data_IF_044913674508
#
_entry.id   IF_044913674508
#
_cell.length_a   1.000
_cell.length_b   1.000
_cell.length_c   1.000
_cell.angle_alpha   90.00
_cell.angle_beta   90.00
_cell.angle_gamma   90.00
#
_symmetry.space_group_name_H-M   'P 1'
#
loop_
_entity.id
_entity.type
_entity.pdbx_description
1 polymer ?
#
# COMPACT_ATOMS: atom_id res chain seq x y z
N UNK A 1 -23.44 -40.20 -53.07
CA UNK A 1 -24.22 -39.68 -52.33
C UNK A 1 -23.79 -39.34 -50.40
N UNK A 2 -22.71 -38.34 -51.03
CA UNK A 2 -21.68 -38.27 -49.74
C UNK A 2 -21.39 -37.15 -49.70
N UNK A 3 -22.34 -35.79 -49.80
CA UNK A 3 -22.19 -34.68 -49.72
C UNK A 3 -23.08 -33.58 -48.85
N UNK A 4 -24.35 -34.33 -48.35
CA UNK A 4 -25.07 -33.78 -47.52
C UNK A 4 -24.63 -33.94 -45.35
N UNK A 5 -23.83 -34.79 -45.36
CA UNK A 5 -23.32 -34.97 -44.16
C UNK A 5 -22.24 -34.25 -43.80
N UNK A 6 -21.49 -33.67 -44.14
CA UNK A 6 -20.52 -33.01 -43.82
C UNK A 6 -20.64 -31.06 -43.25
N UNK A 7 -22.33 -30.70 -44.15
CA UNK A 7 -22.44 -29.08 -43.76
C UNK A 7 -23.41 -29.00 -42.40
N UNK A 8 -23.68 -30.47 -41.99
CA UNK A 8 -24.31 -30.13 -40.32
C UNK A 8 -23.74 -30.19 -39.45
N UNK A 9 -22.61 -31.09 -39.27
CA UNK A 9 -21.74 -30.98 -38.21
C UNK A 9 -20.99 -29.69 -38.03
N UNK A 10 -20.37 -29.32 -38.91
CA UNK A 10 -19.49 -27.86 -38.84
C UNK A 10 -20.65 -26.41 -38.46
N UNK A 11 -21.75 -26.66 -39.20
CA UNK A 11 -22.81 -25.45 -38.60
C UNK A 11 -23.03 -25.42 -37.28
N UNK A 12 -23.34 -26.94 -36.63
CA UNK A 12 -23.50 -27.64 -35.51
C UNK A 12 -22.51 -26.62 -33.93
N UNK A 13 -21.00 -27.27 -34.40
CA UNK A 13 -19.92 -27.10 -33.71
C UNK A 13 -19.83 -25.42 -33.75
N UNK A 14 -20.11 -24.66 -34.91
CA UNK A 14 -19.94 -23.22 -34.99
C UNK A 14 -20.98 -22.61 -34.07
N UNK A 15 -22.16 -22.88 -33.91
CA UNK A 15 -23.16 -22.25 -33.45
C UNK A 15 -23.29 -22.59 -31.89
N UNK A 16 -22.70 -23.93 -31.29
CA UNK A 16 -22.37 -24.03 -29.84
C UNK A 16 -21.19 -23.59 -29.83
N UNK A 17 -20.01 -23.08 -30.54
CA UNK A 17 -19.05 -22.44 -30.21
C UNK A 17 -19.25 -21.21 -30.01
N UNK A 18 -20.01 -20.28 -30.96
CA UNK A 18 -21.16 -18.85 -30.34
C UNK A 18 -21.98 -19.02 -29.52
N UNK A 19 -22.50 -19.96 -28.91
CA UNK A 19 -23.43 -20.03 -28.15
C UNK A 19 -22.31 -20.11 -26.69
N UNK A 20 -21.51 -20.49 -26.63
CA UNK A 20 -20.09 -20.33 -25.95
C UNK A 20 -19.53 -19.18 -25.45
N UNK A 21 -19.10 -18.84 -26.43
CA UNK A 21 -18.93 -17.23 -26.99
C UNK A 21 -19.75 -16.30 -26.01
N UNK A 22 -21.06 -16.25 -26.40
CA UNK A 22 -21.87 -15.54 -26.19
C UNK A 22 -22.11 -15.63 -24.49
N UNK A 23 -21.86 -17.05 -24.05
CA UNK A 23 -22.15 -17.06 -22.31
C UNK A 23 -21.14 -16.62 -21.69
N UNK A 24 -19.80 -16.91 -22.51
CA UNK A 24 -18.75 -15.91 -21.72
C UNK A 24 -18.69 -14.26 -21.94
N UNK A 25 -19.54 -13.83 -22.67
CA UNK A 25 -19.91 -12.47 -23.18
C UNK A 25 -20.76 -11.58 -21.64
N UNK A 26 -21.34 -12.72 -20.96
CA UNK A 26 -22.36 -12.20 -19.98
C UNK A 26 -21.28 -12.21 -19.16
N UNK A 27 -21.06 -10.47 -18.93
CA UNK A 27 -20.63 -9.77 -17.89
C UNK A 27 -21.16 -10.37 -16.63
N UNK A 28 -20.61 -11.20 -15.66
CA UNK A 28 -21.58 -10.78 -14.80
C UNK A 28 -21.81 -9.73 -14.25
N UNK A 29 -23.27 -8.97 -14.29
CA UNK A 29 -23.93 -8.20 -13.77
C UNK A 29 -23.84 -8.78 -12.03
N UNK A 30 -22.47 -8.70 -11.32
CA UNK A 30 -22.38 -8.74 -9.66
C UNK A 30 -23.02 -7.82 -9.55
N UNK A 31 -24.10 -8.07 -9.15
CA UNK A 31 -25.45 -7.37 -8.08
C UNK A 31 -24.01 -6.92 -7.06
N UNK A 32 -23.29 -5.63 -7.74
CA UNK A 32 -22.50 -5.10 -6.53
C UNK A 32 -23.70 -4.54 -5.27
N UNK A 33 -23.64 -5.19 -4.32
CA UNK A 33 -23.94 -4.83 -2.86
C UNK A 33 -22.25 -4.06 -2.53
N UNK A 34 -21.78 -3.43 -3.60
CA UNK A 34 -20.86 -2.53 -2.90
C UNK A 34 -21.28 -1.10 -2.04
N UNK A 35 -21.05 -0.99 -1.21
CA UNK A 35 -21.34 -0.11 0.04
C UNK A 35 -20.56 1.35 -0.88
N UNK A 36 -21.67 2.29 -1.29
CA UNK A 36 -21.81 3.22 -2.03
C UNK A 36 -20.10 4.19 -1.83
N UNK A 37 -19.64 4.03 -0.77
CA UNK A 37 -18.15 4.82 -0.23
C UNK A 37 -16.84 4.09 -1.09
N UNK A 38 -17.57 2.12 -1.27
CA UNK A 38 -16.07 1.72 -1.97
C UNK A 38 -16.41 2.32 -3.32
N UNK A 39 -17.10 2.25 -3.96
CA UNK A 39 -17.18 2.82 -5.17
C UNK A 39 -17.23 4.42 -5.26
N UNK A 40 -17.60 4.86 -4.55
CA UNK A 40 -16.19 6.97 -3.98
C UNK A 40 -14.88 6.28 -3.81
N UNK A 41 -14.39 5.23 -3.15
CA UNK A 41 -12.87 5.25 -3.06
C UNK A 41 -12.14 4.41 -4.12
N UNK A 42 -13.15 3.96 -5.00
CA UNK A 42 -12.40 3.25 -6.38
C UNK A 42 -12.48 4.73 -7.12
N UNK A 43 -13.87 5.09 -7.50
CA UNK A 43 -13.48 6.24 -8.22
C UNK A 43 -12.36 7.29 -7.86
N UNK A 44 -12.02 7.64 -6.46
CA UNK A 44 -11.44 8.94 -6.02
C UNK A 44 -10.09 8.06 -6.23
N UNK A 45 -10.09 6.93 -6.69
CA UNK A 45 -8.69 6.17 -7.37
C UNK A 45 -8.59 6.01 -8.77
N UNK A 46 -9.24 6.27 -9.60
CA UNK A 46 -9.47 6.22 -10.77
C UNK A 46 -10.07 7.43 -12.01
N UNK A 47 -10.74 8.51 -10.49
CA UNK A 47 -10.47 9.67 -11.54
C UNK A 47 -9.26 9.83 -11.31
N UNK A 48 -8.60 10.62 -12.78
CA UNK A 48 -7.08 11.54 -13.01
C UNK A 48 -6.97 12.70 -12.35
N UNK A 49 -7.29 12.33 -10.38
CA UNK A 49 -7.24 13.54 -9.65
C UNK A 49 -5.97 13.72 -9.01
N UNK A 50 -5.21 14.67 -10.51
CA UNK A 50 -3.47 15.42 -9.94
C UNK A 50 -4.03 16.37 -9.10
N UNK A 51 -5.03 15.71 -7.87
CA UNK A 51 -5.30 17.04 -6.53
C UNK A 51 -5.95 16.18 -5.51
N UNK A 52 -5.73 15.19 -4.98
CA UNK A 52 -6.54 14.82 -3.81
C UNK A 52 -5.75 15.03 -2.85
N UNK A 53 -6.62 15.92 -2.03
CA UNK A 53 -6.39 16.34 -0.32
C UNK A 53 -6.62 15.90 0.66
N UNK A 54 -5.79 16.06 2.05
CA UNK A 54 -6.64 15.61 2.97
C UNK A 54 -7.90 15.33 3.40
N UNK A 55 -8.19 16.87 3.39
CA UNK A 55 -9.46 17.08 3.65
C UNK A 55 -10.59 16.94 2.05
N UNK A 56 -10.44 16.40 1.17
CA UNK A 56 -11.02 15.58 0.55
C UNK A 56 -11.66 14.04 1.31
N UNK A 57 -10.39 13.29 1.15
CA UNK A 57 -10.30 12.18 2.17
C UNK A 57 -11.43 12.46 2.84
N UNK A 58 -10.93 12.81 4.05
CA UNK A 58 -11.74 12.97 5.24
C UNK A 58 -13.66 13.52 4.93
N UNK A 59 -13.60 14.56 3.97
CA UNK A 59 -15.03 15.10 3.81
C UNK A 59 -15.86 13.57 2.69
N UNK A 60 -14.97 12.85 2.23
CA UNK A 60 -15.38 11.94 1.28
C UNK A 60 -15.88 10.34 2.08
N UNK A 61 -14.47 10.13 2.64
CA UNK A 61 -14.87 8.80 2.72
C UNK A 61 -14.83 8.93 4.23
N UNK A 62 -15.61 10.43 5.18
CA UNK A 62 -15.98 10.15 6.20
C UNK A 62 -14.51 9.92 7.75
N UNK A 63 -13.32 9.84 6.83
CA UNK A 63 -12.45 9.77 8.04
C UNK A 63 -12.14 10.80 9.22
N UNK A 64 -11.85 10.87 10.32
CA UNK A 64 -11.58 11.52 11.32
C UNK A 64 -10.19 11.14 11.85
N UNK A 65 -9.25 12.25 12.29
CA UNK A 65 -8.21 12.51 12.26
C UNK A 65 -8.04 12.15 14.32
N UNK A 66 -7.58 11.34 14.87
CA UNK A 66 -7.18 10.95 16.35
C UNK A 66 -6.21 11.97 16.53
N UNK A 67 -6.02 12.47 17.64
CA UNK A 67 -4.96 13.19 18.08
C UNK A 67 -4.49 12.31 19.44
N UNK A 68 -4.72 11.14 19.97
CA UNK A 68 -4.28 10.30 20.83
C UNK A 68 -2.67 10.03 21.61
N UNK A 69 -2.06 10.60 22.40
CA UNK A 69 -0.75 9.85 23.04
C UNK A 69 -0.80 8.69 22.66
N UNK A 70 -0.61 7.92 21.76
CA UNK A 70 -0.52 6.31 21.72
C UNK A 70 0.86 6.13 20.80
N UNK A 71 1.87 5.36 21.76
CA UNK A 71 2.83 4.31 21.32
C UNK A 71 2.60 3.88 20.73
N UNK A 72 3.60 3.10 20.23
CA UNK A 72 3.91 1.77 19.23
C UNK A 72 3.52 0.51 20.14
N UNK A 73 4.38 0.49 20.94
CA UNK A 73 4.45 -0.51 22.73
C UNK A 73 2.80 -0.53 22.91
N UNK A 74 1.82 0.47 22.96
CA UNK A 74 0.11 -0.20 23.44
C UNK A 74 -0.22 -0.46 22.23
N UNK A 75 0.15 -0.60 21.19
CA UNK A 75 -0.86 -1.37 20.01
C UNK A 75 0.24 -2.07 19.58
N UNK A 76 1.51 -2.79 19.52
CA UNK A 76 2.28 -3.77 19.10
C UNK A 76 3.50 -4.63 20.08
N UNK A 77 3.15 -5.80 20.35
CA UNK A 77 4.64 -6.56 20.58
C UNK A 77 5.76 -6.24 20.24
N UNK A 78 6.58 -6.00 20.73
CA UNK A 78 8.05 -5.28 19.90
C UNK A 78 9.09 -6.14 20.26
N UNK A 79 9.49 -6.67 19.35
CA UNK A 79 10.68 -7.55 19.81
C UNK A 79 11.86 -7.10 19.76
N UNK A 80 13.10 -7.41 20.73
CA UNK A 80 14.30 -7.27 20.47
C UNK A 80 14.83 -7.57 19.27
N UNK A 81 16.16 -6.30 18.35
CA UNK A 81 16.66 -6.28 17.46
C UNK A 81 18.04 -7.11 18.23
N UNK A 82 18.49 -8.06 17.43
CA UNK A 82 19.93 -8.88 17.69
C UNK A 82 20.79 -8.06 17.08
N UNK A 83 22.29 -7.85 17.34
CA UNK A 83 23.35 -7.53 17.01
C UNK A 83 24.03 -7.93 15.68
N UNK A 84 23.58 -9.14 15.03
CA UNK A 84 23.22 -9.48 13.43
C UNK A 84 22.41 -8.03 12.78
N UNK A 85 21.15 -8.01 13.38
CA UNK A 85 20.13 -7.36 12.51
C UNK A 85 20.92 -5.62 12.96
N UNK A 86 21.22 -5.60 13.96
CA UNK A 86 22.03 -4.16 13.94
C UNK A 86 22.89 -3.69 13.02
N UNK A 87 23.22 -4.71 12.88
CA UNK A 87 25.06 -4.51 11.78
C UNK A 87 24.56 -4.84 10.60
N UNK A 88 23.52 -5.19 9.87
CA UNK A 88 22.33 -5.15 8.80
C UNK A 88 21.69 -3.49 8.48
N UNK A 89 21.26 -2.88 9.76
CA UNK A 89 20.65 -2.14 9.28
C UNK A 89 21.59 -0.83 9.84
N UNK A 90 23.25 -0.98 9.96
CA UNK A 90 24.49 -0.07 9.31
C UNK A 90 24.63 -0.17 8.38
N UNK A 91 24.40 -1.58 7.66
CA UNK A 91 24.88 -1.42 6.10
C UNK A 91 23.72 -0.94 5.14
N UNK A 92 22.60 -0.91 5.77
CA UNK A 92 21.05 -0.74 4.77
C UNK A 92 21.70 1.06 4.85
N UNK A 93 22.02 1.67 6.36
CA UNK A 93 22.11 3.03 6.29
C UNK A 93 23.91 3.66 5.58
N UNK A 94 24.24 3.16 5.82
CA UNK A 94 25.33 3.22 4.63
C UNK A 94 25.60 3.71 3.39
N UNK A 95 24.54 2.66 3.02
CA UNK A 95 24.30 2.18 1.25
C UNK A 95 23.25 3.28 0.87
N UNK A 96 22.29 3.91 1.69
CA UNK A 96 21.35 4.88 1.53
C UNK A 96 22.12 6.20 1.97
N UNK A 97 23.02 6.27 2.27
CA UNK A 97 23.91 7.97 2.65
C UNK A 97 23.56 8.75 1.38
N UNK A 98 24.96 7.93 0.37
CA UNK A 98 25.22 8.40 -0.43
C UNK A 98 23.96 9.76 -1.52
N UNK A 99 23.22 8.45 -1.74
CA UNK A 99 21.73 9.54 -2.37
C UNK A 99 20.95 10.35 -1.76
N UNK A 100 21.12 10.36 -0.21
CA UNK A 100 20.68 11.59 0.40
C UNK A 100 21.47 12.61 0.01
N UNK A 101 23.35 12.55 -0.02
CA UNK A 101 23.89 13.16 -0.37
C UNK A 101 23.97 14.20 -1.49
N UNK A 102 23.48 13.14 -2.69
CA UNK A 102 22.80 13.84 -4.07
C UNK A 102 21.77 14.35 -3.88
N UNK A 103 20.93 14.53 -2.65
CA UNK A 103 19.56 15.44 -2.63
C UNK A 103 18.51 14.18 -3.46
N UNK A 104 19.37 12.86 -4.54
CA UNK A 104 18.15 12.07 -5.02
C UNK A 104 18.02 10.69 -4.78
N UNK A 105 17.05 10.39 -4.45
CA UNK A 105 16.32 9.07 -3.97
C UNK A 105 15.24 8.34 -5.26
N UNK A 106 15.28 8.30 -5.79
CA UNK A 106 14.44 7.54 -7.09
C UNK A 106 13.22 6.98 -6.13
N UNK A 107 12.22 7.07 -6.45
CA UNK A 107 11.27 5.87 -5.54
C UNK A 107 11.79 4.12 -5.73
N UNK A 108 12.46 3.79 -7.16
CA UNK A 108 13.44 2.39 -7.69
C UNK A 108 14.31 2.52 -6.42
N UNK A 109 14.86 3.22 -6.34
CA UNK A 109 16.45 3.51 -5.18
C UNK A 109 15.38 3.74 -3.69
N UNK A 110 14.82 4.20 -3.40
CA UNK A 110 14.22 3.79 -1.91
C UNK A 110 13.99 2.44 -1.65
N UNK A 111 13.30 1.76 -3.03
CA UNK A 111 12.77 0.76 -2.78
C UNK A 111 13.69 -0.63 -2.28
N UNK A 112 14.95 -0.42 -3.35
CA UNK A 112 16.08 -1.45 -3.24
C UNK A 112 16.79 -1.11 -2.35
N UNK A 113 17.51 0.26 -1.57
CA UNK A 113 18.12 0.62 -0.74
C UNK A 113 17.88 0.53 0.55
N UNK A 114 16.45 0.57 0.88
CA UNK A 114 15.87 0.89 2.06
C UNK A 114 14.79 0.03 2.82
N UNK A 115 13.91 0.15 1.48
CA UNK A 115 12.28 -0.65 2.54
C UNK A 115 12.39 -1.92 2.11
N UNK A 116 12.72 -2.95 0.65
CA UNK A 116 13.24 -4.05 0.41
C UNK A 116 13.91 -4.77 1.53
N UNK A 117 15.39 -3.86 1.61
CA UNK A 117 16.09 -4.59 2.76
C UNK A 117 15.63 -4.69 4.39
N UNK A 118 14.83 -3.20 4.54
CA UNK A 118 14.45 -3.77 6.08
C UNK A 118 13.15 -4.34 5.90
N UNK A 119 12.15 -4.95 5.03
CA UNK A 119 11.41 -5.47 4.72
C UNK A 119 11.83 -6.72 5.09
N UNK A 120 12.87 -7.68 4.13
CA UNK A 120 13.75 -8.36 4.84
C UNK A 120 14.12 -9.03 5.46
N UNK A 121 14.81 -8.17 6.07
CA UNK A 121 15.62 -8.18 7.50
C UNK A 121 14.38 -8.49 8.78
N UNK A 122 12.98 -7.75 8.56
CA UNK A 122 12.00 -8.16 9.45
C UNK A 122 11.39 -9.54 8.95
N UNK A 123 11.28 -9.82 7.87
CA UNK A 123 11.17 -11.19 7.92
C UNK A 123 10.13 -11.49 7.03
N UNK A 124 9.43 -10.50 6.61
CA UNK A 124 8.39 -10.35 5.48
C UNK A 124 8.78 -11.35 3.94
N UNK A 125 9.46 -12.08 4.17
CA UNK A 125 9.81 -12.08 3.05
C UNK A 125 9.70 -14.34 2.84
N UNK A 126 9.27 -14.12 4.01
CA UNK A 126 9.32 -15.72 5.23
C UNK A 126 7.80 -16.08 5.07
N UNK A 127 7.65 -17.59 3.75
CA UNK A 127 6.22 -18.12 4.24
C UNK A 127 5.76 -18.02 5.34
N UNK A 128 4.09 -17.66 5.37
CA UNK A 128 3.26 -17.27 4.57
C UNK A 128 2.72 -15.39 4.23
N UNK A 129 4.20 -15.16 4.86
CA UNK A 129 3.67 -13.59 3.78
C UNK A 129 4.12 -13.24 2.86
N UNK A 130 3.49 -12.29 2.11
CA UNK A 130 3.19 -12.13 0.30
C UNK A 130 3.17 -10.88 0.31
N UNK A 131 4.61 -10.40 -0.45
CA UNK A 131 4.29 -8.87 -0.89
C UNK A 131 3.68 -8.71 -2.33
N UNK A 132 3.46 -7.91 -2.37
CA UNK A 132 3.19 -6.94 -3.95
C UNK A 132 3.23 -5.76 -4.19
N UNK A 133 4.12 -5.27 -5.15
CA UNK A 133 3.86 -4.19 -5.64
C UNK A 133 3.45 -3.48 -7.03
N UNK A 134 2.40 -2.83 -6.31
CA UNK A 134 1.42 -1.88 -7.38
C UNK A 134 2.29 -0.96 -7.69
N UNK A 135 2.75 -1.03 -9.01
CA UNK A 135 3.71 0.48 -9.86
C UNK A 135 2.62 1.37 -10.76
N UNK A 136 2.84 2.28 -10.61
CA UNK A 136 2.48 3.78 -11.13
C UNK A 136 1.21 3.88 -11.28
N UNK A 137 0.27 4.11 -9.70
CA UNK A 137 -0.46 4.77 -9.72
C UNK A 137 -0.38 5.93 -9.71
N UNK A 138 -1.32 6.57 -10.58
CA UNK A 138 -1.40 7.59 -11.25
C UNK A 138 -0.76 8.77 -10.47
N UNK A 139 -0.31 9.61 -11.55
CA UNK A 139 0.33 10.84 -10.83
C UNK A 139 -0.17 11.38 -10.52
N UNK A 140 0.13 12.35 -9.26
CA UNK A 140 -0.51 13.24 -8.52
C UNK A 140 0.06 14.57 -8.71
N UNK A 141 -0.11 15.69 -8.99
CA UNK A 141 -0.03 17.01 -9.01
C UNK A 141 0.01 17.80 -7.82
N UNK A 142 0.74 17.55 -6.53
CA UNK A 142 0.31 18.82 -5.44
C UNK A 142 0.89 19.69 -6.32
N UNK A 143 0.26 20.67 -6.21
CA UNK A 143 0.28 22.02 -5.94
C UNK A 143 0.19 22.46 -5.24
N UNK A 144 1.23 22.98 -4.14
CA UNK A 144 1.74 23.90 -3.41
C UNK A 144 1.43 25.85 -4.35
N UNK A 145 1.80 26.43 -3.61
CA UNK A 145 1.11 27.41 -4.15
C UNK A 145 2.24 28.35 -5.51
N UNK A 146 3.59 27.64 -4.99
CA UNK A 146 4.72 28.21 -5.85
C UNK A 146 5.26 26.55 -6.46
N UNK A 147 4.83 25.58 -5.77
CA UNK A 147 5.88 24.09 -6.92
C UNK A 147 4.87 23.03 -7.00
N UNK A 148 4.52 22.91 -8.20
CA UNK A 148 4.24 21.85 -9.20
C UNK A 148 4.80 20.11 -8.11
N UNK A 149 4.57 19.54 -7.14
CA UNK A 149 5.34 18.22 -7.37
C UNK A 149 4.24 17.25 -8.10
N UNK A 150 5.17 16.89 -9.56
CA UNK A 150 4.53 16.00 -9.78
C UNK A 150 5.94 14.45 -9.10
N UNK A 151 4.59 13.66 -8.81
CA UNK A 151 5.76 12.37 -8.27
C UNK A 151 4.58 10.87 -8.55
N UNK A 152 5.10 9.93 -8.99
CA UNK A 152 4.48 8.76 -8.99
C UNK A 152 4.62 8.40 -7.63
N UNK A 153 3.62 7.23 -6.94
CA UNK A 153 3.77 6.38 -6.27
C UNK A 153 3.72 4.82 -6.07
N UNK A 154 4.54 4.08 -5.79
CA UNK A 154 3.42 2.89 -5.54
C UNK A 154 3.59 1.83 -4.52
N UNK A 155 2.52 1.48 -4.60
CA UNK A 155 2.32 1.15 -2.82
C UNK A 155 2.24 -0.79 -3.59
N UNK A 156 3.24 -1.14 -1.61
CA UNK A 156 3.28 -2.07 -1.35
C UNK A 156 2.47 -2.65 -0.63
N UNK A 157 1.94 -3.61 -0.91
CA UNK A 157 0.77 -4.44 -0.21
C UNK A 157 1.47 -5.36 0.53
N UNK A 158 0.72 -6.31 1.74
CA UNK A 158 1.37 -7.26 2.31
C UNK A 158 0.62 -8.03 2.64
N UNK A 159 0.09 -8.97 2.60
CA UNK A 159 -0.53 -9.73 3.18
C UNK A 159 -0.12 -11.35 3.16
N UNK A 160 -1.07 -12.31 3.92
CA UNK A 160 -0.61 -13.45 4.09
C UNK A 160 -1.55 -14.47 3.13
N UNK A 161 -0.74 -14.91 2.27
CA UNK A 161 -0.89 -15.68 1.55
C UNK A 161 -2.32 -16.82 1.87
N UNK A 162 -2.56 -17.13 3.48
CA UNK A 162 -3.13 -18.45 3.89
C UNK A 162 -4.91 -17.56 4.20
N UNK A 163 -4.70 -16.40 4.40
CA UNK A 163 -5.33 -15.51 4.67
C UNK A 163 -6.56 -15.25 3.55
N UNK A 164 -7.72 -14.93 3.72
CA UNK A 164 -8.32 -15.05 2.65
C UNK A 164 -7.16 -13.57 1.87
N UNK A 165 -7.78 -13.79 0.15
CA UNK A 165 -7.22 -13.15 -0.51
C UNK A 165 -7.23 -11.29 -0.82
N UNK A 166 -8.28 -10.83 -0.09
CA UNK A 166 -8.60 -9.60 0.42
C UNK A 166 -8.32 -8.78 1.20
N UNK A 167 -7.65 -9.74 2.50
CA UNK A 167 -7.61 -8.84 3.86
C UNK A 167 -5.97 -8.50 4.00
N UNK A 168 -5.75 -6.89 3.45
CA UNK A 168 -4.35 -6.95 3.00
C UNK A 168 -3.93 -5.74 4.73
N UNK A 169 -3.63 -6.63 5.58
CA UNK A 169 -3.25 -5.91 6.89
C UNK A 169 -2.46 -4.37 6.51
N UNK A 170 -1.54 -4.95 5.99
CA UNK A 170 -0.34 -3.61 6.04
C UNK A 170 -0.11 -2.84 4.64
N UNK A 171 -0.28 -1.76 4.59
CA UNK A 171 -0.01 -1.20 3.43
C UNK A 171 0.73 -0.08 3.44
N UNK A 172 1.75 -0.05 2.42
CA UNK A 172 3.25 1.01 2.24
C UNK A 172 3.36 1.55 0.93
N UNK A 173 2.90 2.86 1.31
CA UNK A 173 3.21 4.01 0.01
C UNK A 173 4.58 3.94 -0.12
N UNK A 174 5.19 4.51 -1.08
CA UNK A 174 7.06 4.60 -1.51
C UNK A 174 6.34 6.09 -2.16
N UNK A 175 7.34 6.93 -1.48
CA UNK A 175 7.93 7.96 -1.99
C UNK A 175 8.93 8.56 -2.59
N UNK A 176 8.93 8.75 -3.64
CA UNK A 176 10.13 9.83 -3.94
C UNK A 176 10.68 10.57 -2.89
N UNK A 177 12.04 10.64 -3.00
CA UNK A 177 12.81 11.41 -2.38
C UNK A 177 13.75 12.62 -3.46
N UNK A 178 12.97 13.70 -3.24
CA UNK A 178 12.77 15.09 -3.72
C UNK A 178 13.83 15.67 -3.21
N UNK A 179 14.49 16.73 -3.96
CA UNK A 179 15.16 18.22 -3.57
C UNK A 179 14.07 18.92 -2.74
N UNK A 180 12.93 19.30 -2.53
CA UNK A 180 12.45 20.07 -1.96
C UNK A 180 12.11 19.59 -0.47
N UNK A 181 12.52 18.30 -0.29
CA UNK A 181 12.33 17.67 0.84
C UNK A 181 10.67 17.18 1.00
N UNK A 182 10.50 16.71 -0.11
CA UNK A 182 8.64 15.67 0.33
C UNK A 182 8.93 15.59 1.26
N UNK A 183 7.69 15.90 2.34
CA UNK A 183 7.24 15.21 3.67
C UNK A 183 6.53 14.24 3.36
N UNK A 184 6.74 13.05 3.87
CA UNK A 184 6.10 11.83 4.29
C UNK A 184 4.41 12.22 4.28
N UNK A 185 4.10 13.35 4.75
CA UNK A 185 3.03 13.79 4.78
C UNK A 185 2.37 13.78 3.67
N UNK A 186 2.69 14.45 2.81
CA UNK A 186 2.01 14.39 1.52
C UNK A 186 1.58 13.30 0.91
N UNK A 187 1.81 12.24 0.89
CA UNK A 187 1.27 11.02 0.83
C UNK A 187 0.33 10.57 1.47
N UNK A 188 -0.25 11.08 2.76
CA UNK A 188 -1.33 10.49 4.13
C UNK A 188 -2.41 10.39 3.09
N UNK A 189 -3.28 11.41 2.05
CA UNK A 189 -4.24 10.94 1.46
C UNK A 189 -4.50 9.80 0.46
N UNK A 190 -3.46 9.75 -0.44
CA UNK A 190 -3.60 8.45 -0.75
C UNK A 190 -3.30 7.12 -0.23
N UNK A 191 -2.55 7.09 0.54
CA UNK A 191 -2.23 6.21 1.71
C UNK A 191 -3.73 5.31 2.50
N UNK A 192 -4.29 6.68 3.05
CA UNK A 192 -5.50 6.73 3.49
C UNK A 192 -6.76 5.76 2.67
N UNK A 193 -6.58 6.59 1.61
CA UNK A 193 -7.91 6.24 0.15
C UNK A 193 -7.30 4.68 -0.09
N UNK A 194 -6.24 3.60 -0.39
CA UNK A 194 -6.08 2.59 -0.54
C UNK A 194 -6.38 1.99 0.77
N UNK A 195 -5.77 2.27 1.77
CA UNK A 195 -6.00 1.23 3.06
C UNK A 195 -7.43 1.47 3.70
N UNK A 196 -8.25 2.64 3.36
CA UNK A 196 -10.22 2.63 3.24
C UNK A 196 -11.06 1.15 2.66
N UNK A 197 -10.28 0.93 1.66
CA UNK A 197 -11.18 -0.94 1.04
C UNK A 197 -10.52 -1.25 1.70
N UNK A 198 -9.68 -1.59 2.87
CA UNK A 198 -9.27 -2.98 3.45
C UNK A 198 -10.36 -3.03 5.03
N UNK A 199 -10.26 -1.28 5.51
CA UNK A 199 -11.61 -1.68 7.07
C UNK A 199 -13.22 -1.64 6.36
N UNK A 200 -13.47 -2.28 5.64
CA UNK A 200 -14.08 -2.43 5.45
C UNK A 200 -14.63 -4.51 5.93
N UNK A 201 -13.76 -5.06 5.81
CA UNK A 201 -13.47 -6.11 5.95
C UNK A 201 -12.44 -6.77 6.79
N UNK A 202 -11.80 -5.83 7.93
CA UNK A 202 -11.18 -5.85 8.77
C UNK A 202 -11.30 -4.81 10.29
N UNK A 203 -11.25 -5.22 10.99
CA UNK A 203 -11.41 -3.97 12.22
C UNK A 203 -10.00 -2.65 12.36
N UNK A 204 -8.89 -2.82 11.66
CA UNK A 204 -8.24 -1.91 11.81
C UNK A 204 -7.15 -2.76 10.39
N UNK A 205 -6.36 -1.84 9.78
CA UNK A 205 -5.32 -1.92 8.86
C UNK A 205 -4.35 -1.05 9.37
N UNK A 206 -3.10 -1.31 9.66
CA UNK A 206 -1.95 -0.20 9.55
C UNK A 206 -1.30 0.30 7.94
N UNK A 207 -0.81 1.41 7.92
CA UNK A 207 -0.33 1.95 6.46
C UNK A 207 0.94 2.51 7.17
N UNK A 208 1.88 2.76 5.85
CA UNK A 208 3.24 3.09 6.27
C UNK A 208 3.17 4.71 4.73
N UNK A 209 3.64 5.58 5.06
CA UNK A 209 4.32 6.61 4.11
C UNK A 209 6.07 6.61 4.20
N UNK A 210 6.66 6.51 3.24
CA UNK A 210 8.02 6.44 3.34
C UNK A 210 9.18 6.73 2.31
N UNK A 211 9.79 8.09 2.05
CA UNK A 211 10.57 8.27 1.44
C UNK A 211 11.99 7.57 1.67
N UNK A 212 11.94 6.17 2.15
CA UNK A 212 13.33 6.16 2.48
C UNK A 212 14.17 6.44 3.75
N UNK A 213 13.94 8.03 4.08
CA UNK A 213 14.74 9.09 5.27
C UNK A 213 13.50 8.88 6.31
N UNK A 214 12.34 8.86 6.21
CA UNK A 214 11.32 9.09 7.07
C UNK A 214 10.24 7.71 6.61
N UNK A 215 9.66 7.84 7.84
CA UNK A 215 8.81 6.41 8.15
C UNK A 215 7.62 7.07 9.09
N UNK A 216 6.40 7.29 8.33
CA UNK A 216 5.38 7.45 8.92
C UNK A 216 4.15 6.52 9.02
N UNK A 217 4.02 5.46 10.28
CA UNK A 217 3.26 4.76 10.20
C UNK A 217 1.81 5.71 10.55
N UNK A 218 0.53 5.16 9.93
CA UNK A 218 -0.50 5.04 10.59
C UNK A 218 -1.73 4.15 10.91
N UNK A 219 -1.87 4.44 11.91
CA UNK A 219 -2.94 3.46 12.23
C UNK A 219 -4.49 3.34 11.80
N UNK A 220 -5.09 2.70 11.30
CA UNK A 220 -6.21 3.30 10.83
C UNK A 220 -7.45 2.10 11.77
N UNK A 221 -8.81 2.75 11.93
CA UNK A 221 -9.35 1.76 12.74
C UNK A 221 -10.82 1.94 12.18
N UNK A 222 -12.01 1.09 11.85
CA UNK A 222 -13.29 0.56 11.27
C UNK A 222 -14.14 1.06 12.65
N UNK A 223 -14.41 2.26 13.03
CA UNK A 223 -15.34 2.52 14.04
C UNK A 223 -16.81 3.30 13.35
N UNK A 224 -17.93 3.62 14.00
CA UNK A 224 -18.77 4.52 13.22
C UNK A 224 -18.74 5.25 11.90
N UNK A 225 -17.67 6.22 12.09
CA UNK A 225 -16.77 7.23 11.34
C UNK A 225 -15.19 6.49 11.23
N UNK A 226 -14.65 5.63 10.04
CA UNK A 226 -13.37 5.40 10.43
C UNK A 226 -12.32 6.45 10.47
N UNK A 227 -11.44 5.95 11.44
CA UNK A 227 -10.81 6.52 12.10
C UNK A 227 -9.11 6.60 11.68
N UNK A 228 -8.52 7.71 11.82
CA UNK A 228 -7.02 7.58 11.48
C UNK A 228 -5.95 8.16 12.59
N UNK A 229 -5.06 7.42 12.85
CA UNK A 229 -4.17 7.92 13.98
C UNK A 229 -2.39 7.92 13.55
N UNK A 230 -1.85 9.45 13.56
CA UNK A 230 -0.63 9.38 12.71
C UNK A 230 0.49 8.58 13.92
N UNK A 231 1.35 7.61 13.80
CA UNK A 231 2.09 7.54 14.93
C UNK A 231 3.18 8.48 15.01
N UNK A 232 4.05 8.61 16.44
CA UNK A 232 5.15 8.73 15.79
C UNK A 232 6.52 8.46 14.51
N UNK A 233 7.23 9.47 14.17
CA UNK A 233 7.72 9.40 12.84
C UNK A 233 8.97 8.97 13.26
N UNK A 234 9.50 7.80 12.68
CA UNK A 234 11.14 7.22 12.66
C UNK A 234 11.73 7.90 11.44
N UNK A 235 13.42 7.82 11.57
CA UNK A 235 14.10 8.12 10.77
C UNK A 235 15.02 6.82 10.47
N UNK A 236 15.11 6.68 9.68
CA UNK A 236 16.54 5.93 9.51
C UNK A 236 17.89 6.10 9.66
N UNK A 237 18.23 7.19 9.88
CA UNK A 237 19.69 7.98 9.59
C UNK A 237 19.87 8.02 11.40
N UNK A 238 18.91 8.08 11.93
CA UNK A 238 19.37 8.18 13.54
C UNK A 238 19.18 6.34 14.24
N UNK A 239 19.97 6.48 14.76
CA UNK A 239 20.34 4.49 15.62
C UNK A 239 19.47 4.04 15.95
N UNK A 240 18.88 4.58 16.92
CA UNK A 240 17.95 4.25 18.32
C UNK A 240 16.53 4.48 17.05
N UNK A 241 15.96 4.61 16.63
CA UNK A 241 15.02 5.17 15.35
C UNK A 241 15.00 4.40 14.49
N UNK A 242 15.80 4.07 13.79
CA UNK A 242 16.35 2.98 12.84
C UNK A 242 15.95 1.32 13.92
N UNK A 243 16.10 1.13 15.12
CA UNK A 243 16.78 0.04 15.77
C UNK A 243 14.49 -0.14 15.83
N UNK A 244 14.00 0.81 16.84
CA UNK A 244 12.26 1.25 16.88
C UNK A 244 11.72 0.91 15.50
N UNK A 245 12.07 1.69 14.41
CA UNK A 245 11.49 1.05 13.07
C UNK A 245 11.76 -0.66 12.43
N UNK A 246 12.79 -1.18 13.16
CA UNK A 246 13.11 -2.59 12.83
C UNK A 246 12.10 -3.22 13.13
N UNK A 247 12.09 -2.82 14.45
CA UNK A 247 11.04 -3.61 15.64
C UNK A 247 9.57 -3.61 15.56
N UNK A 248 9.24 -2.43 15.45
CA UNK A 248 7.69 -2.14 14.69
C UNK A 248 7.57 -2.78 13.20
N UNK A 249 8.57 -3.17 12.65
CA UNK A 249 8.19 -3.86 11.48
C UNK A 249 8.40 -5.58 11.61
N UNK A 250 8.65 -5.91 12.40
CA UNK A 250 8.92 -7.31 12.92
C UNK A 250 7.68 -7.85 13.65
N UNK A 251 7.49 -6.74 14.26
CA UNK A 251 5.95 -6.42 14.89
C UNK A 251 4.94 -7.15 14.03
N UNK A 252 4.69 -6.00 12.98
CA UNK A 252 3.51 -6.03 11.85
C UNK A 252 3.54 -7.38 11.14
N UNK A 253 5.25 -7.95 10.81
CA UNK A 253 5.53 -9.18 10.09
C UNK A 253 4.50 -10.46 11.01
N UNK A 254 4.48 -10.10 12.10
CA UNK A 254 3.81 -11.03 13.31
C UNK A 254 2.20 -11.06 12.96
N UNK A 255 1.80 -9.32 13.61
CA UNK A 255 0.61 -9.13 13.05
C UNK A 255 -0.52 -9.96 11.83
N UNK A 256 0.44 -10.23 10.80
CA UNK A 256 0.21 -10.65 9.62
C UNK A 256 0.21 -11.96 9.63
N UNK A 257 0.59 -12.90 10.45
CA UNK A 257 0.67 -14.28 10.54
C UNK A 257 -0.45 -14.41 11.71
N UNK A 258 -0.63 -14.05 12.52
CA UNK A 258 -2.27 -14.32 13.52
C UNK A 258 -3.25 -14.30 12.75
#
# INVERSE_FOLDING_TARGET
>A
MSYVFALHTLGFVFLCWLILLARTAETPILSYHGNSTVLLAKSMLTLKTSKLTLADVQRHLHFQEKLEDVSFTELLALETVSEAEKLELVQIRNDFRPYLMEDKASEGQVKVLTLFPLLRLAGFYRYPIKIRVEEGIDNIILVDEDKTISGRFDIVTVNNSIATVNDIPFWILVIEAKESGIEVRQGLPQLLTYAYNSLERQPSVWGLATNGLQYMFVYLRQETNPTYQIMPELNLMYPESAINLLQILKAMGQLILE
#
